data_IF_495235401167
#
_entry.id   IF_495235401167
#
_cell.length_a   1.000
_cell.length_b   1.000
_cell.length_c   1.000
_cell.angle_alpha   90.00
_cell.angle_beta   90.00
_cell.angle_gamma   90.00
#
_symmetry.space_group_name_H-M   'P 1'
#
loop_
_entity.id
_entity.type
_entity.pdbx_description
1 polymer ?
#
# COMPACT_ATOMS: atom_id res chain seq x y z
N UNK A 1 14.58 20.21 78.18
CA UNK A 1 14.56 18.79 78.70
C UNK A 1 15.14 17.72 77.57
N UNK A 2 16.50 17.10 77.99
CA UNK A 2 17.73 16.79 77.59
C UNK A 2 17.64 16.60 75.74
N UNK A 3 18.64 17.16 75.64
CA UNK A 3 20.11 16.42 74.57
C UNK A 3 20.42 15.86 74.42
N UNK A 4 20.81 15.58 73.33
CA UNK A 4 22.41 15.02 72.58
C UNK A 4 22.24 15.83 70.89
N UNK A 5 23.29 16.69 71.05
CA UNK A 5 24.72 17.04 69.73
C UNK A 5 25.23 16.08 69.69
N UNK A 6 25.77 15.78 68.82
CA UNK A 6 27.07 15.95 68.14
C UNK A 6 27.79 15.20 67.08
N UNK A 7 28.98 14.98 66.05
CA UNK A 7 29.12 16.21 65.88
C UNK A 7 30.40 15.61 64.68
N UNK A 8 30.42 16.17 62.99
CA UNK A 8 31.67 15.84 62.33
C UNK A 8 33.12 15.89 62.66
N UNK A 9 33.95 15.94 61.59
CA UNK A 9 35.00 15.11 60.88
C UNK A 9 36.39 15.22 61.44
N UNK A 10 37.45 14.17 60.58
CA UNK A 10 38.69 14.86 59.72
C UNK A 10 39.36 13.92 59.47
N UNK A 11 39.62 13.64 57.98
CA UNK A 11 41.26 14.03 57.63
C UNK A 11 42.23 12.76 57.72
N UNK A 12 42.77 11.78 57.11
CA UNK A 12 44.04 12.21 56.61
C UNK A 12 44.35 11.68 55.60
N UNK A 13 44.95 11.96 54.67
CA UNK A 13 46.01 11.85 52.98
C UNK A 13 47.41 11.12 53.82
N UNK A 14 48.55 11.42 52.66
CA UNK A 14 48.93 10.63 51.45
C UNK A 14 50.09 9.88 51.33
N UNK A 15 49.60 8.94 49.93
CA UNK A 15 51.38 8.70 49.43
C UNK A 15 51.04 7.46 47.88
N UNK A 16 51.63 8.39 46.85
CA UNK A 16 53.05 8.36 46.33
C UNK A 16 52.59 7.37 45.17
N UNK A 17 53.53 7.89 44.16
CA UNK A 17 54.26 6.83 43.13
C UNK A 17 53.61 5.92 41.80
N UNK A 18 53.63 6.39 40.63
CA UNK A 18 54.27 5.42 39.82
C UNK A 18 55.44 5.09 39.26
N UNK A 19 55.83 4.50 38.32
CA UNK A 19 55.21 3.17 37.21
C UNK A 19 56.21 2.25 37.66
N UNK A 20 56.37 0.98 36.32
CA UNK A 20 57.22 0.16 36.18
C UNK A 20 56.42 -0.75 34.94
N UNK A 21 57.25 -0.75 33.83
CA UNK A 21 57.27 -1.39 32.39
C UNK A 21 58.43 -2.72 32.76
N UNK A 22 58.10 -3.07 31.65
CA UNK A 22 59.25 -4.55 30.83
C UNK A 22 59.14 -5.72 31.24
N UNK A 23 59.43 -7.08 30.59
CA UNK A 23 59.66 -7.87 29.99
C UNK A 23 59.87 -8.94 31.20
N UNK A 24 59.41 -10.30 30.23
CA UNK A 24 60.14 -11.32 29.81
C UNK A 24 59.38 -12.56 30.03
N UNK A 25 59.75 -13.42 28.65
CA UNK A 25 59.86 -14.94 28.58
C UNK A 25 59.42 -15.05 27.32
N UNK A 26 59.96 -15.41 26.47
CA UNK A 26 61.24 -16.77 25.81
C UNK A 26 60.27 -18.13 25.54
N UNK A 27 60.39 -19.27 24.66
CA UNK A 27 61.06 -18.61 23.10
C UNK A 27 60.49 -19.88 22.40
N UNK A 28 60.39 -20.17 20.99
CA UNK A 28 59.85 -20.63 20.02
C UNK A 28 60.01 -22.23 19.92
N UNK A 29 58.97 -23.01 19.02
CA UNK A 29 59.36 -24.05 18.29
C UNK A 29 58.93 -24.15 16.97
N UNK A 30 59.99 -24.32 16.31
CA UNK A 30 60.46 -24.66 15.20
C UNK A 30 59.61 -25.29 14.28
N UNK A 31 60.18 -25.35 12.84
CA UNK A 31 60.05 -26.08 11.42
C UNK A 31 59.95 -27.18 11.39
N UNK A 32 59.46 -28.39 10.52
CA UNK A 32 59.65 -29.29 9.43
C UNK A 32 59.95 -30.60 9.35
N UNK A 33 59.00 -31.15 8.59
CA UNK A 33 58.78 -32.72 8.14
C UNK A 33 59.43 -34.19 8.58
N UNK A 34 58.65 -34.87 8.33
CA UNK A 34 58.69 -36.35 7.56
C UNK A 34 58.08 -37.65 7.89
N UNK A 35 57.23 -38.20 6.74
CA UNK A 35 57.04 -39.30 6.65
C UNK A 35 55.61 -39.74 7.21
N UNK A 36 54.16 -40.38 6.56
CA UNK A 36 54.19 -41.65 5.53
C UNK A 36 53.75 -42.83 6.58
N UNK A 37 52.85 -43.65 6.35
CA UNK A 37 51.67 -44.40 6.69
C UNK A 37 50.73 -43.70 7.39
N UNK A 38 49.62 -44.30 7.31
CA UNK A 38 48.34 -44.98 6.51
C UNK A 38 47.35 -44.47 5.67
N UNK A 39 47.60 -45.37 4.20
CA UNK A 39 46.18 -45.57 3.69
C UNK A 39 46.74 -46.91 3.79
N UNK A 40 45.63 -47.71 4.31
CA UNK A 40 45.10 -49.56 4.52
C UNK A 40 43.88 -49.94 5.29
N UNK A 41 43.40 -48.71 5.54
CA UNK A 41 42.17 -49.70 6.37
C UNK A 41 40.64 -49.14 5.52
N UNK A 42 40.45 -48.95 4.58
CA UNK A 42 38.93 -48.72 3.35
C UNK A 42 38.96 -49.43 2.31
N UNK A 43 39.97 -49.80 2.15
CA UNK A 43 40.06 -50.70 1.04
C UNK A 43 39.84 -52.20 1.15
N UNK A 44 38.68 -52.43 1.96
CA UNK A 44 38.02 -53.63 2.59
C UNK A 44 36.46 -53.66 1.93
N UNK A 45 35.67 -52.67 1.65
CA UNK A 45 34.14 -51.99 1.48
C UNK A 45 33.94 -52.44 0.12
N UNK A 46 35.32 -52.45 -1.01
CA UNK A 46 35.31 -52.42 -2.16
C UNK A 46 35.32 -54.03 -3.17
N UNK A 47 34.81 -54.84 -1.93
CA UNK A 47 35.36 -56.35 -2.79
C UNK A 47 34.43 -57.23 -2.58
N UNK A 48 33.09 -56.89 -2.40
CA UNK A 48 31.49 -57.77 -2.00
C UNK A 48 30.55 -57.08 -2.79
N UNK A 49 31.10 -56.49 -4.39
CA UNK A 49 29.85 -56.75 -5.33
C UNK A 49 30.93 -56.48 -6.62
N UNK A 50 31.78 -57.47 -6.91
CA UNK A 50 32.72 -57.47 -8.21
C UNK A 50 32.31 -58.80 -8.29
N UNK A 51 31.39 -60.23 -7.98
CA UNK A 51 31.33 -60.83 -8.38
C UNK A 51 29.42 -61.19 -9.54
N UNK A 52 28.88 -59.94 -9.84
CA UNK A 52 28.39 -59.62 -10.72
C UNK A 52 28.88 -59.31 -12.24
N UNK A 53 29.58 -59.66 -12.64
CA UNK A 53 30.43 -59.74 -13.98
C UNK A 53 30.79 -61.01 -14.29
N UNK A 54 29.78 -61.88 -15.16
CA UNK A 54 30.39 -62.97 -16.12
C UNK A 54 29.05 -64.10 -16.41
N UNK A 55 28.26 -63.31 -16.99
CA UNK A 55 27.08 -64.04 -17.90
C UNK A 55 27.10 -62.90 -19.06
N UNK A 56 27.61 -63.48 -20.62
CA UNK A 56 27.43 -62.22 -21.28
C UNK A 56 26.60 -63.13 -22.50
N UNK A 57 25.99 -62.19 -23.13
CA UNK A 57 25.77 -62.43 -24.65
C UNK A 57 25.14 -61.04 -25.58
N UNK A 58 26.40 -60.55 -26.70
CA UNK A 58 25.84 -59.81 -27.42
C UNK A 58 24.57 -58.89 -27.88
N UNK A 59 24.38 -57.31 -27.80
CA UNK A 59 23.82 -56.82 -28.40
C UNK A 59 23.94 -55.26 -28.12
N UNK A 60 25.15 -54.64 -29.51
CA UNK A 60 24.90 -53.27 -29.43
C UNK A 60 23.52 -52.98 -29.93
N UNK A 61 22.81 -52.26 -29.11
CA UNK A 61 21.71 -51.61 -29.33
C UNK A 61 21.82 -50.00 -28.60
N UNK A 62 22.38 -49.28 -30.00
CA UNK A 62 22.62 -48.19 -30.26
C UNK A 62 20.85 -47.21 -30.10
N UNK A 63 20.67 -46.70 -28.58
CA UNK A 63 19.95 -45.60 -28.29
C UNK A 63 19.72 -44.67 -28.90
N UNK A 64 19.70 -44.50 -30.09
CA UNK A 64 18.88 -42.71 -30.53
C UNK A 64 17.62 -42.94 -30.25
N UNK A 65 17.34 -41.57 -29.51
CA UNK A 65 16.01 -41.03 -29.33
C UNK A 65 15.31 -41.34 -30.74
N UNK A 66 14.00 -42.79 -30.66
CA UNK A 66 13.23 -42.70 -31.54
C UNK A 66 12.27 -41.95 -31.42
N UNK A 67 12.26 -40.78 -32.01
CA UNK A 67 11.21 -39.89 -32.19
C UNK A 67 9.89 -40.90 -33.17
N UNK A 68 9.35 -41.76 -32.57
CA UNK A 68 7.93 -41.98 -33.27
C UNK A 68 7.26 -41.15 -33.17
N UNK A 69 7.15 -40.12 -34.78
CA UNK A 69 6.03 -39.60 -35.06
C UNK A 69 4.79 -40.63 -34.95
N UNK A 70 3.79 -40.47 -34.10
CA UNK A 70 2.67 -41.02 -34.17
C UNK A 70 2.00 -39.97 -35.13
N UNK A 71 1.92 -40.39 -36.60
CA UNK A 71 1.31 -39.83 -36.96
C UNK A 71 -0.08 -40.00 -37.10
N UNK A 72 -0.74 -39.30 -35.94
CA UNK A 72 -2.18 -39.65 -35.68
C UNK A 72 -3.18 -39.23 -37.17
N UNK A 73 -3.58 -40.48 -37.46
CA UNK A 73 -3.87 -40.07 -38.81
C UNK A 73 -5.23 -38.51 -38.86
N UNK A 74 -5.21 -38.04 -40.08
CA UNK A 74 -6.39 -36.77 -40.16
C UNK A 74 -7.91 -37.53 -40.60
N UNK A 75 -8.04 -38.43 -39.69
CA UNK A 75 -9.11 -38.93 -39.76
C UNK A 75 -10.23 -38.72 -38.31
N UNK A 76 -11.54 -37.30 -38.96
CA UNK A 76 -12.13 -36.69 -37.75
C UNK A 76 -12.02 -38.07 -36.36
N UNK A 77 -12.03 -37.94 -35.29
CA UNK A 77 -12.77 -39.04 -34.24
C UNK A 77 -14.46 -38.72 -34.12
N UNK A 78 -14.91 -39.67 -35.29
CA UNK A 78 -16.41 -40.00 -35.32
C UNK A 78 -16.38 -40.56 -33.63
N UNK A 79 -16.76 -39.25 -32.27
CA UNK A 79 -17.23 -40.16 -31.75
C UNK A 79 -18.94 -40.62 -31.57
N UNK A 80 -18.86 -42.01 -31.27
CA UNK A 80 -20.43 -42.76 -31.38
C UNK A 80 -20.85 -42.27 -30.02
N UNK A 81 -22.09 -41.38 -30.76
CA UNK A 81 -23.22 -41.38 -29.79
C UNK A 81 -24.11 -42.84 -29.39
N UNK A 82 -24.32 -43.59 -28.14
CA UNK A 82 -25.99 -43.89 -28.47
C UNK A 82 -26.59 -42.93 -27.14
N UNK A 83 -27.62 -42.15 -27.88
CA UNK A 83 -28.97 -41.49 -27.43
C UNK A 83 -28.20 -40.00 -26.86
N UNK A 84 -27.58 -38.74 -27.66
CA UNK A 84 -27.88 -38.03 -28.01
C UNK A 84 -27.36 -37.14 -29.03
N UNK A 85 -27.72 -36.47 -29.59
CA UNK A 85 -26.52 -35.53 -30.66
C UNK A 85 -26.91 -33.96 -29.57
N UNK A 86 -25.41 -33.89 -29.13
CA UNK A 86 -24.96 -32.70 -29.26
C UNK A 86 -24.31 -32.53 -30.41
N UNK A 87 -24.61 -31.92 -31.00
CA UNK A 87 -24.50 -30.74 -31.87
C UNK A 87 -23.15 -29.96 -31.43
N UNK A 88 -22.07 -29.75 -32.33
CA UNK A 88 -21.16 -28.48 -31.72
C UNK A 88 -22.03 -27.64 -32.35
N UNK A 89 -23.51 -26.94 -31.43
CA UNK A 89 -23.42 -25.91 -31.77
C UNK A 89 -22.83 -24.69 -31.82
N UNK A 90 -22.96 -23.89 -32.86
CA UNK A 90 -21.87 -23.10 -33.77
C UNK A 90 -22.34 -22.11 -32.96
N UNK A 91 -21.82 -21.47 -31.59
CA UNK A 91 -22.11 -20.20 -31.14
C UNK A 91 -21.91 -18.82 -31.54
N UNK A 92 -23.34 -17.89 -32.22
CA UNK A 92 -22.60 -16.67 -32.46
C UNK A 92 -22.10 -16.34 -31.41
N UNK A 93 -20.52 -14.91 -31.47
CA UNK A 93 -20.08 -14.51 -30.51
C UNK A 93 -20.06 -12.86 -30.53
N UNK A 94 -20.58 -12.34 -29.82
CA UNK A 94 -20.51 -10.79 -29.77
C UNK A 94 -19.76 -9.75 -28.85
N UNK A 95 -18.65 -9.14 -29.20
CA UNK A 95 -18.23 -8.75 -28.41
C UNK A 95 -18.42 -7.23 -28.51
N UNK A 96 -18.81 -6.57 -27.36
CA UNK A 96 -19.30 -4.99 -26.32
C UNK A 96 -18.10 -4.63 -25.91
N UNK A 97 -17.74 -3.34 -26.07
CA UNK A 97 -17.10 -2.46 -25.35
C UNK A 97 -17.89 -1.57 -24.86
N UNK A 98 -18.41 -1.21 -23.69
CA UNK A 98 -19.33 -0.12 -22.93
C UNK A 98 -19.01 0.92 -22.96
N UNK A 99 -19.50 1.89 -23.61
CA UNK A 99 -19.11 3.63 -24.26
C UNK A 99 -20.18 4.40 -22.79
N UNK A 100 -19.43 5.42 -22.91
CA UNK A 100 -19.76 6.64 -21.81
C UNK A 100 -21.09 7.11 -22.34
N UNK A 101 -22.25 6.78 -21.19
CA UNK A 101 -23.79 7.00 -21.78
C UNK A 101 -24.88 6.00 -22.05
N UNK A 102 -23.70 5.11 -22.35
CA UNK A 102 -24.93 3.23 -22.42
C UNK A 102 -25.08 2.92 -21.49
N UNK A 103 -26.59 1.91 -21.47
CA UNK A 103 -26.87 1.14 -20.34
C UNK A 103 -26.83 0.19 -20.86
N UNK A 104 -26.49 -1.08 -19.31
CA UNK A 104 -26.80 -2.64 -19.79
C UNK A 104 -28.29 -2.90 -20.29
N UNK A 105 -29.34 -2.43 -19.75
CA UNK A 105 -30.49 -2.49 -20.40
C UNK A 105 -30.96 -2.32 -22.07
N UNK A 106 -30.20 -1.08 -22.66
CA UNK A 106 -29.77 -0.90 -24.00
C UNK A 106 -28.87 -1.72 -25.03
N UNK A 107 -27.34 -2.02 -24.20
CA UNK A 107 -26.63 -2.83 -24.60
C UNK A 107 -27.44 -4.55 -24.81
N UNK A 108 -28.28 -4.75 -24.06
CA UNK A 108 -29.09 -6.05 -24.17
C UNK A 108 -29.76 -5.89 -25.44
N UNK A 109 -30.63 -4.98 -25.79
CA UNK A 109 -31.78 -4.59 -26.23
C UNK A 109 -30.81 -4.87 -27.59
N UNK A 110 -29.84 -4.02 -27.84
CA UNK A 110 -28.81 -3.92 -29.18
C UNK A 110 -28.37 -4.93 -29.75
N UNK A 111 -28.47 -5.91 -28.33
CA UNK A 111 -27.64 -7.30 -29.07
C UNK A 111 -28.83 -8.30 -29.29
N UNK A 112 -29.61 -8.08 -29.04
CA UNK A 112 -31.47 -8.87 -29.37
C UNK A 112 -31.72 -9.28 -28.18
N UNK A 113 -31.51 -9.01 -26.86
CA UNK A 113 -31.85 -9.52 -25.39
C UNK A 113 -32.69 -8.79 -24.75
N UNK A 114 -33.66 -9.38 -24.36
CA UNK A 114 -34.83 -8.95 -23.37
C UNK A 114 -34.28 -8.31 -21.88
N UNK A 115 -34.69 -7.52 -21.36
CA UNK A 115 -34.20 -6.20 -20.30
C UNK A 115 -35.30 -7.64 -19.25
N UNK A 116 -35.99 -8.12 -18.84
CA UNK A 116 -36.64 -9.21 -18.76
C UNK A 116 -35.18 -10.35 -17.71
N UNK A 117 -34.38 -10.67 -19.17
CA UNK A 117 -33.55 -11.31 -19.29
C UNK A 117 -32.34 -11.01 -17.96
N UNK A 118 -32.26 -9.75 -18.50
CA UNK A 118 -31.24 -9.01 -17.82
C UNK A 118 -31.37 -8.46 -16.19
N UNK A 119 -33.07 -8.42 -15.86
CA UNK A 119 -33.29 -8.07 -14.81
C UNK A 119 -33.02 -9.49 -13.94
N UNK A 120 -33.96 -11.04 -14.78
CA UNK A 120 -33.51 -12.07 -13.89
C UNK A 120 -31.76 -12.33 -13.79
N UNK A 121 -31.04 -12.39 -14.40
CA UNK A 121 -29.56 -12.50 -14.18
C UNK A 121 -29.22 -11.45 -13.43
N UNK A 122 -29.02 -10.55 -13.39
CA UNK A 122 -29.03 -9.63 -12.21
C UNK A 122 -29.69 -9.82 -10.84
N UNK A 123 -30.71 -10.48 -10.99
CA UNK A 123 -30.95 -11.16 -9.44
C UNK A 123 -31.06 -12.52 -8.73
N UNK A 124 -29.98 -13.27 -9.78
CA UNK A 124 -30.04 -14.02 -9.46
C UNK A 124 -29.69 -14.86 -8.37
N UNK A 125 -28.03 -14.20 -7.57
CA UNK A 125 -27.03 -14.18 -6.61
C UNK A 125 -26.42 -13.31 -6.35
N UNK A 126 -25.00 -13.29 -5.42
CA UNK A 126 -24.31 -12.07 -5.35
C UNK A 126 -23.17 -12.01 -6.54
N UNK A 127 -22.33 -13.41 -7.44
CA UNK A 127 -21.81 -12.92 -8.58
C UNK A 127 -22.67 -12.27 -9.87
N UNK A 128 -23.82 -12.75 -10.01
CA UNK A 128 -23.89 -11.45 -11.02
C UNK A 128 -24.59 -10.55 -10.70
N UNK A 129 -25.12 -10.25 -9.45
CA UNK A 129 -25.28 -8.67 -8.57
C UNK A 129 -23.22 -7.93 -9.24
N UNK A 130 -22.90 -8.31 -9.93
CA UNK A 130 -20.97 -7.77 -10.21
C UNK A 130 -21.45 -7.08 -11.44
N UNK A 131 -22.59 -7.86 -12.43
CA UNK A 131 -22.99 -7.22 -14.05
C UNK A 131 -23.39 -5.92 -13.60
N UNK A 132 -24.29 -5.34 -12.58
CA UNK A 132 -25.06 -4.25 -12.26
C UNK A 132 -23.75 -3.02 -12.15
N UNK A 133 -22.35 -3.37 -11.85
CA UNK A 133 -21.17 -2.62 -11.49
C UNK A 133 -20.73 -2.37 -13.22
N UNK A 134 -20.78 -2.72 -13.88
CA UNK A 134 -20.26 -2.45 -15.37
C UNK A 134 -19.98 -0.72 -15.41
N UNK A 135 -18.75 -0.21 -16.04
CA UNK A 135 -18.27 0.81 -16.30
C UNK A 135 -18.18 1.08 -17.84
N UNK A 136 -18.11 2.16 -18.02
CA UNK A 136 -17.55 2.61 -19.80
C UNK A 136 -15.78 1.87 -19.89
N UNK A 137 -15.38 1.70 -20.75
CA UNK A 137 -14.08 0.90 -21.10
C UNK A 137 -14.23 -0.64 -20.79
N UNK A 138 -15.34 -1.76 -20.19
CA UNK A 138 -15.34 -2.52 -19.76
C UNK A 138 -16.21 -3.61 -20.80
N UNK A 139 -15.65 -4.99 -21.07
CA UNK A 139 -15.94 -5.43 -22.27
C UNK A 139 -17.24 -6.85 -21.87
N UNK A 140 -18.36 -6.88 -22.11
CA UNK A 140 -18.96 -7.79 -22.37
C UNK A 140 -18.75 -8.79 -23.94
N UNK A 141 -19.08 -10.16 -23.47
CA UNK A 141 -19.07 -10.84 -24.49
C UNK A 141 -20.21 -12.04 -24.23
N UNK A 142 -21.26 -11.60 -25.05
CA UNK A 142 -22.21 -12.53 -25.43
C UNK A 142 -21.79 -14.21 -26.11
N UNK A 143 -22.45 -14.69 -26.24
CA UNK A 143 -22.61 -16.00 -26.97
C UNK A 143 -23.89 -16.36 -26.80
N UNK A 144 -24.46 -16.61 -28.12
CA UNK A 144 -25.63 -16.82 -28.58
C UNK A 144 -26.36 -17.97 -29.57
N UNK A 145 -26.94 -18.97 -29.42
CA UNK A 145 -27.45 -20.19 -29.58
C UNK A 145 -27.76 -19.71 -31.40
N UNK A 146 -28.34 -20.75 -32.25
CA UNK A 146 -28.73 -20.35 -33.62
C UNK A 146 -30.25 -20.12 -33.52
N UNK A 147 -30.81 -19.94 -32.11
CA UNK A 147 -32.32 -19.32 -32.25
C UNK A 147 -32.31 -17.34 -32.07
N UNK A 148 -31.13 -17.11 -31.51
CA UNK A 148 -30.59 -15.80 -31.03
C UNK A 148 -31.04 -15.99 -29.80
N UNK A 149 -30.42 -16.67 -29.02
CA UNK A 149 -31.33 -16.79 -27.06
C UNK A 149 -29.45 -17.01 -26.67
N UNK A 150 -29.22 -16.19 -25.58
CA UNK A 150 -28.77 -16.11 -24.71
C UNK A 150 -28.14 -17.40 -24.36
N UNK A 151 -26.65 -18.02 -24.82
CA UNK A 151 -26.08 -19.32 -24.11
C UNK A 151 -25.49 -18.67 -23.37
N UNK A 152 -24.33 -17.75 -23.07
CA UNK A 152 -23.46 -17.40 -22.31
C UNK A 152 -23.40 -16.05 -22.13
N UNK A 153 -22.72 -15.30 -20.98
CA UNK A 153 -22.49 -13.79 -20.80
C UNK A 153 -20.66 -13.95 -20.16
N UNK A 154 -19.94 -13.29 -20.78
CA UNK A 154 -18.61 -12.88 -20.00
C UNK A 154 -18.13 -11.75 -19.85
N UNK A 155 -18.33 -11.13 -18.55
CA UNK A 155 -18.35 -9.97 -17.91
C UNK A 155 -16.66 -9.97 -17.33
N UNK A 156 -15.89 -9.27 -17.97
CA UNK A 156 -14.45 -8.67 -16.98
C UNK A 156 -14.32 -8.09 -15.81
N UNK A 157 -14.98 -8.79 -14.48
CA UNK A 157 -14.76 -7.52 -13.81
C UNK A 157 -13.46 -6.86 -12.94
N UNK A 158 -12.40 -8.01 -13.24
CA UNK A 158 -11.36 -7.36 -12.92
C UNK A 158 -10.43 -7.72 -13.64
N UNK A 159 -8.95 -7.24 -13.92
CA UNK A 159 -7.92 -8.16 -15.01
C UNK A 159 -7.65 -9.10 -14.86
N UNK A 160 -8.15 -10.41 -13.57
CA UNK A 160 -7.51 -11.38 -13.08
C UNK A 160 -9.32 -12.16 -13.16
N UNK A 161 -10.46 -11.77 -12.83
CA UNK A 161 -11.69 -12.30 -12.84
C UNK A 161 -12.60 -12.15 -13.92
N UNK A 162 -13.25 -12.99 -14.12
CA UNK A 162 -14.34 -13.07 -15.40
C UNK A 162 -15.47 -13.47 -14.72
N UNK A 163 -16.62 -13.19 -14.91
CA UNK A 163 -18.00 -13.32 -14.61
C UNK A 163 -18.63 -14.37 -15.67
N UNK A 164 -18.74 -15.36 -15.52
CA UNK A 164 -19.59 -16.25 -16.53
C UNK A 164 -20.53 -16.23 -15.68
N UNK A 165 -21.39 -16.36 -16.72
CA UNK A 165 -23.07 -16.29 -16.72
C UNK A 165 -23.96 -17.61 -17.73
N UNK A 166 -23.81 -18.68 -17.47
CA UNK A 166 -24.44 -19.76 -18.43
C UNK A 166 -26.06 -19.22 -18.36
N UNK A 167 -27.04 -19.67 -19.48
CA UNK A 167 -28.08 -20.01 -19.70
C UNK A 167 -28.59 -20.74 -20.71
N UNK A 168 -29.21 -21.79 -20.07
CA UNK A 168 -29.06 -23.10 -20.85
C UNK A 168 -30.68 -23.08 -19.94
N UNK A 169 -31.51 -23.62 -21.35
CA UNK A 169 -33.02 -24.02 -21.20
C UNK A 169 -33.84 -23.23 -20.24
N UNK A 170 -33.33 -22.18 -19.83
CA UNK A 170 -33.78 -21.09 -18.67
C UNK A 170 -33.63 -20.97 -17.41
N UNK A 171 -32.70 -21.52 -17.40
CA UNK A 171 -31.67 -21.92 -16.05
C UNK A 171 -30.64 -21.20 -16.51
N UNK A 172 -30.44 -19.84 -15.15
CA UNK A 172 -29.13 -19.88 -15.12
C UNK A 172 -28.21 -20.40 -13.62
N UNK A 173 -26.88 -20.07 -14.11
CA UNK A 173 -25.53 -20.66 -13.56
C UNK A 173 -24.45 -19.61 -13.67
N UNK A 174 -23.93 -19.42 -13.01
CA UNK A 174 -22.50 -18.37 -12.65
C UNK A 174 -21.35 -18.82 -12.22
N UNK A 175 -20.37 -18.34 -12.83
CA UNK A 175 -19.23 -19.30 -11.79
C UNK A 175 -18.11 -17.71 -12.19
N UNK A 176 -16.99 -17.65 -11.16
CA UNK A 176 -16.00 -16.63 -11.26
C UNK A 176 -15.01 -17.60 -11.58
N UNK A 177 -14.43 -17.40 -12.94
CA UNK A 177 -13.02 -17.71 -13.01
C UNK A 177 -12.02 -16.73 -12.86
N UNK A 178 -11.04 -17.03 -11.97
CA UNK A 178 -10.05 -16.44 -10.96
C UNK A 178 -9.08 -16.78 -12.29
N UNK A 179 -8.07 -16.07 -13.14
CA UNK A 179 -6.96 -16.70 -13.71
C UNK A 179 -5.69 -16.19 -12.70
N UNK A 180 -4.97 -17.65 -12.95
CA UNK A 180 -3.88 -17.17 -11.57
C UNK A 180 -2.88 -16.06 -12.07
N UNK A 181 -2.65 -15.03 -11.26
CA UNK A 181 -1.61 -13.97 -11.25
C UNK A 181 -0.26 -14.59 -10.80
N UNK A 182 1.13 -13.97 -11.57
CA UNK A 182 2.03 -14.24 -10.96
C UNK A 182 2.02 -13.09 -10.55
N UNK A 183 2.49 -12.92 -9.49
CA UNK A 183 2.93 -11.92 -8.42
C UNK A 183 4.80 -12.46 -8.29
N UNK A 184 5.45 -11.66 -8.88
CA UNK A 184 7.40 -10.88 -8.17
C UNK A 184 7.67 -10.05 -7.48
N UNK A 185 8.09 -10.58 -6.41
CA UNK A 185 8.94 -10.00 -5.48
C UNK A 185 10.27 -9.12 -6.24
N UNK A 186 9.74 -7.72 -6.71
CA UNK A 186 11.37 -6.77 -7.28
C UNK A 186 11.60 -5.99 -6.25
N UNK A 187 12.61 -5.14 -6.46
CA UNK A 187 13.29 -4.36 -5.43
C UNK A 187 13.83 -3.17 -6.35
N UNK A 188 13.50 -2.06 -6.00
CA UNK A 188 14.44 -0.97 -6.01
C UNK A 188 15.24 0.01 -5.62
N UNK A 189 15.72 1.00 -6.07
CA UNK A 189 16.28 2.17 -5.59
C UNK A 189 16.48 3.52 -5.99
N UNK A 190 16.30 4.41 -5.19
CA UNK A 190 16.58 5.46 -5.86
C UNK A 190 17.62 6.43 -5.23
N UNK A 191 18.40 7.39 -5.32
CA UNK A 191 18.97 8.50 -4.61
C UNK A 191 17.96 10.12 -5.87
N UNK A 192 17.78 10.84 -4.71
CA UNK A 192 17.01 11.99 -4.68
C UNK A 192 18.23 12.93 -5.37
N UNK A 193 17.92 13.53 -6.62
CA UNK A 193 18.17 14.78 -6.93
C UNK A 193 17.62 16.13 -6.98
N UNK A 194 16.48 16.28 -7.61
CA UNK A 194 15.20 16.98 -7.15
C UNK A 194 14.33 16.71 -6.16
N UNK A 195 13.68 15.70 -6.36
CA UNK A 195 12.14 15.32 -5.54
C UNK A 195 12.34 14.00 -5.59
N UNK A 196 11.33 13.39 -5.20
CA UNK A 196 10.95 12.05 -4.89
C UNK A 196 10.23 11.26 -6.19
N UNK A 197 9.69 12.09 -6.70
CA UNK A 197 8.66 12.06 -7.71
C UNK A 197 9.83 11.65 -8.93
N UNK A 198 10.65 12.97 -9.47
CA UNK A 198 11.68 12.42 -10.67
C UNK A 198 12.59 11.31 -10.11
N UNK A 199 13.13 11.17 -9.18
CA UNK A 199 13.92 10.19 -8.74
C UNK A 199 13.43 8.71 -8.68
N UNK A 200 11.94 8.87 -8.00
CA UNK A 200 10.99 7.36 -8.36
C UNK A 200 10.54 6.87 -9.96
N UNK A 201 10.16 7.87 -10.85
CA UNK A 201 10.30 7.56 -11.75
C UNK A 201 11.83 7.23 -12.67
N UNK A 202 12.50 7.66 -12.30
CA UNK A 202 14.04 7.36 -13.01
C UNK A 202 14.72 6.20 -12.66
N UNK A 203 14.06 5.67 -11.15
CA UNK A 203 14.21 4.10 -10.69
C UNK A 203 12.67 3.02 -11.29
N UNK A 204 12.40 3.97 -11.99
CA UNK A 204 11.23 2.67 -12.60
C UNK A 204 9.97 2.31 -12.01
N UNK A 205 9.50 3.48 -11.16
CA UNK A 205 8.34 3.39 -10.36
C UNK A 205 7.35 4.02 -11.36
N UNK A 206 6.26 3.28 -10.91
CA UNK A 206 5.01 4.03 -11.70
C UNK A 206 4.60 5.40 -10.99
N UNK A 207 3.61 6.47 -11.27
CA UNK A 207 3.39 7.22 -10.58
C UNK A 207 2.37 7.01 -9.35
N UNK A 208 1.63 6.02 -9.74
CA UNK A 208 1.21 5.43 -8.21
C UNK A 208 2.10 5.24 -6.75
N UNK A 209 3.30 4.38 -7.43
CA UNK A 209 3.89 3.63 -6.63
C UNK A 209 4.86 4.86 -6.05
N UNK A 210 5.19 6.21 -6.89
CA UNK A 210 5.92 6.88 -6.32
C UNK A 210 4.82 7.73 -5.34
N UNK A 211 4.10 7.66 -5.66
CA UNK A 211 3.05 8.81 -4.38
C UNK A 211 2.64 7.23 -3.80
N UNK A 212 2.37 6.63 -3.50
CA UNK A 212 2.12 5.42 -1.98
C UNK A 212 3.90 5.57 -1.38
N UNK A 213 4.77 5.75 -2.13
CA UNK A 213 5.93 5.80 -0.77
C UNK A 213 5.96 7.04 -0.26
N UNK A 214 5.31 7.74 -1.08
CA UNK A 214 5.24 9.72 -0.49
C UNK A 214 4.38 9.09 1.17
N UNK A 215 3.14 8.28 0.62
CA UNK A 215 2.41 8.25 1.80
C UNK A 215 2.38 7.45 2.48
N UNK A 216 3.27 6.93 2.69
CA UNK A 216 4.01 6.21 3.64
C UNK A 216 4.63 6.86 4.54
N UNK A 217 5.88 7.48 4.52
CA UNK A 217 6.33 8.15 5.30
C UNK A 217 6.30 9.73 5.41
N UNK A 218 5.22 10.32 4.98
CA UNK A 218 4.66 11.79 4.87
C UNK A 218 4.29 12.18 6.14
N UNK A 219 4.23 11.26 7.23
CA UNK A 219 4.41 12.10 9.13
C UNK A 219 5.92 12.51 8.92
N UNK A 220 6.92 11.43 8.36
CA UNK A 220 7.95 11.35 9.27
C UNK A 220 8.85 12.24 8.21
N UNK A 221 8.65 12.57 7.32
CA UNK A 221 9.39 13.55 6.58
C UNK A 221 8.99 14.18 5.46
N UNK A 222 9.07 15.53 5.34
CA UNK A 222 8.46 16.52 4.54
C UNK A 222 8.87 16.52 3.09
N UNK A 223 8.64 15.76 2.63
CA UNK A 223 9.03 15.74 1.06
C UNK A 223 9.03 16.71 -0.02
N UNK A 224 8.23 18.24 0.63
CA UNK A 224 8.57 19.30 0.27
C UNK A 224 9.72 20.15 0.38
N UNK A 225 10.03 19.70 1.86
CA UNK A 225 10.94 21.02 2.46
C UNK A 225 12.04 20.42 3.02
N UNK A 226 12.19 19.15 3.32
CA UNK A 226 13.50 18.57 3.84
C UNK A 226 14.14 17.51 2.84
N UNK A 227 13.79 17.49 1.36
CA UNK A 227 14.45 16.68 0.75
C UNK A 227 15.48 17.13 0.12
N UNK A 228 16.45 16.71 -0.30
CA UNK A 228 18.00 17.00 -0.80
C UNK A 228 18.27 16.74 -1.92
N UNK A 229 19.25 16.86 -2.43
CA UNK A 229 20.27 15.73 -3.13
C UNK A 229 21.37 14.87 -2.75
N UNK A 230 21.15 13.45 -2.68
CA UNK A 230 21.64 12.68 -1.86
C UNK A 230 20.69 11.99 -1.17
N UNK A 231 19.76 12.27 -1.00
CA UNK A 231 18.62 11.61 -0.05
C UNK A 231 18.09 10.49 -0.96
N UNK A 232 17.97 9.45 -0.07
CA UNK A 232 17.54 7.77 -0.79
C UNK A 232 16.56 7.08 -0.58
N UNK A 233 15.64 6.21 -1.27
CA UNK A 233 14.63 5.64 -0.83
C UNK A 233 15.08 4.02 -1.19
N UNK A 234 14.45 3.12 -0.70
CA UNK A 234 14.88 1.54 -1.11
C UNK A 234 13.27 1.04 -1.38
N UNK A 235 12.88 0.32 -2.10
CA UNK A 235 11.57 -0.77 -2.10
C UNK A 235 11.35 -2.02 -2.35
N UNK A 236 10.81 -2.86 -1.68
CA UNK A 236 10.22 -4.29 -1.82
C UNK A 236 8.48 -4.13 -2.17
N UNK A 237 8.57 -4.46 -3.24
CA UNK A 237 7.69 -4.31 -3.86
C UNK A 237 6.91 -5.65 -5.20
N UNK A 238 5.80 -6.11 -4.88
CA UNK A 238 4.66 -6.48 -5.83
C UNK A 238 4.94 -6.58 -7.65
N UNK A 239 5.49 -6.76 -8.30
CA UNK A 239 4.61 -6.38 -9.76
C UNK A 239 3.72 -8.07 -10.08
N UNK A 240 2.98 -7.07 -10.78
CA UNK A 240 2.06 -8.65 -11.69
C UNK A 240 1.99 -8.93 -12.74
N UNK A 241 1.97 -9.52 -13.05
CA UNK A 241 2.33 -10.83 -14.29
C UNK A 241 1.08 -11.55 -14.82
N UNK A 242 0.20 -11.48 -15.61
CA UNK A 242 -0.29 -12.34 -16.57
C UNK A 242 0.21 -13.01 -18.02
N UNK A 243 -0.22 -13.92 -18.17
CA UNK A 243 0.33 -14.99 -19.24
C UNK A 243 1.92 -14.82 -19.51
N UNK A 244 3.23 -14.56 -18.51
CA UNK A 244 4.06 -13.80 -18.71
C UNK A 244 4.15 -12.39 -18.78
N UNK A 245 3.26 -11.84 -19.52
CA UNK A 245 3.24 -10.16 -19.41
C UNK A 245 3.10 -9.52 -18.28
N UNK A 246 4.19 -8.36 -18.18
CA UNK A 246 3.46 -7.34 -16.98
C UNK A 246 2.32 -6.68 -17.38
N UNK A 247 2.04 -6.47 -16.26
CA UNK A 247 0.51 -6.27 -16.16
C UNK A 247 0.55 -4.83 -15.55
N UNK A 248 0.84 -4.79 -13.55
CA UNK A 248 0.59 -3.84 -13.06
C UNK A 248 1.60 -4.00 -12.23
N UNK A 249 1.98 -2.96 -11.14
CA UNK A 249 2.50 -3.02 -10.10
C UNK A 249 1.52 -3.40 -8.97
N UNK A 250 1.77 -4.09 -7.98
CA UNK A 250 1.58 -4.44 -6.94
C UNK A 250 1.53 -3.46 -5.48
N UNK A 251 1.54 -4.18 -4.38
CA UNK A 251 1.31 -3.59 -2.93
C UNK A 251 3.14 -3.48 -2.75
N UNK A 252 3.54 -2.46 -2.19
CA UNK A 252 4.71 -1.71 -1.70
C UNK A 252 5.01 -2.71 0.11
N UNK A 253 5.59 -4.04 -0.26
CA UNK A 253 5.82 -4.63 0.68
C UNK A 253 6.76 -4.09 2.42
N UNK A 254 7.90 -3.39 1.70
CA UNK A 254 8.31 -2.83 2.62
C UNK A 254 9.01 -1.77 1.94
N UNK A 255 9.64 -0.21 2.58
CA UNK A 255 10.31 0.56 2.09
C UNK A 255 11.21 1.51 3.26
N UNK A 256 12.46 1.90 2.77
CA UNK A 256 13.23 2.75 4.03
C UNK A 256 13.40 4.36 2.44
N UNK A 257 13.57 5.39 3.89
CA UNK A 257 14.05 6.59 3.46
C UNK A 257 15.28 6.56 4.44
N UNK A 258 15.79 7.28 3.93
CA UNK A 258 17.48 8.34 4.31
C UNK A 258 17.30 9.58 3.67
N UNK A 259 17.14 10.53 4.68
CA UNK A 259 16.55 11.43 5.22
C UNK A 259 17.60 12.59 5.66
N UNK A 260 19.00 13.21 5.01
CA UNK A 260 19.36 14.16 5.73
C UNK A 260 20.16 13.07 7.00
N UNK A 261 20.61 12.06 6.86
CA UNK A 261 21.29 10.91 7.44
C UNK A 261 20.31 10.22 8.81
N UNK A 262 18.77 10.28 8.78
CA UNK A 262 17.71 10.37 9.16
C UNK A 262 17.25 9.05 8.53
N UNK A 263 17.33 7.91 8.79
CA UNK A 263 16.84 6.39 8.52
C UNK A 263 15.38 6.44 9.14
N UNK A 264 14.47 6.04 8.18
CA UNK A 264 12.92 5.23 8.26
C UNK A 264 13.00 4.40 7.89
N UNK A 265 11.87 3.32 8.51
CA UNK A 265 11.95 2.42 8.19
C UNK A 265 10.19 1.65 7.82
N UNK A 266 9.84 1.20 6.86
CA UNK A 266 7.55 0.89 7.25
C UNK A 266 8.00 -0.57 6.55
N UNK A 267 6.90 -1.74 7.10
CA UNK A 267 6.45 -3.02 6.96
C UNK A 267 4.99 -2.83 6.87
N UNK A 268 4.68 -3.27 5.29
CA UNK A 268 3.07 -3.62 5.30
C UNK A 268 3.02 -4.83 6.17
N UNK A 269 1.94 -5.37 7.28
CA UNK A 269 1.46 -6.04 7.51
C UNK A 269 0.05 -5.98 8.28
N UNK A 270 -0.50 -7.12 8.41
CA UNK A 270 -1.97 -7.68 8.96
C UNK A 270 -1.97 -8.34 10.03
N UNK A 271 -2.95 -7.14 10.81
CA UNK A 271 -2.52 -7.44 12.77
C UNK A 271 -4.15 -8.15 12.71
N UNK A 272 -4.72 -8.75 11.78
CA UNK A 272 -6.40 -9.53 12.05
C UNK A 272 -7.30 -8.37 12.56
N UNK A 273 -6.73 -6.80 12.39
CA UNK A 273 -8.26 -5.83 12.59
C UNK A 273 -9.08 -5.58 11.54
N UNK A 274 -8.52 -5.74 10.15
CA UNK A 274 -9.64 -6.38 8.75
C UNK A 274 -8.51 -5.71 7.79
N UNK A 275 -8.01 -4.71 8.45
CA UNK A 275 -6.78 -3.98 7.67
C UNK A 275 -5.67 -4.17 7.51
N UNK A 276 -5.03 -4.20 6.35
CA UNK A 276 -3.39 -4.10 6.23
C UNK A 276 -2.95 -2.73 6.67
N UNK A 277 -1.91 -2.53 7.29
CA UNK A 277 -1.37 -1.26 7.35
C UNK A 277 0.29 -1.23 7.61
N UNK A 278 0.71 -0.36 7.60
CA UNK A 278 2.46 -0.20 7.27
C UNK A 278 3.37 0.50 8.88
N UNK A 279 3.81 -0.36 9.36
CA UNK A 279 4.33 -0.76 10.81
C UNK A 279 5.92 -0.02 10.59
N UNK A 280 6.25 0.68 11.51
CA UNK A 280 7.68 0.81 11.73
C UNK A 280 8.27 -0.18 12.02
N UNK A 281 9.53 -0.45 12.26
CA UNK A 281 9.77 -1.79 12.87
C UNK A 281 9.86 -2.00 14.23
N UNK A 282 9.98 -1.10 15.30
CA UNK A 282 9.37 -1.08 16.34
C UNK A 282 8.04 -1.12 16.94
N UNK A 283 6.87 -1.37 15.62
CA UNK A 283 5.53 -1.12 16.36
C UNK A 283 4.58 -0.16 15.87
N UNK A 284 5.37 0.95 15.77
CA UNK A 284 4.45 2.49 15.70
C UNK A 284 3.87 2.45 14.25
N UNK A 285 2.64 2.69 14.56
CA UNK A 285 2.03 2.64 12.95
C UNK A 285 2.58 4.08 12.06
N UNK A 286 2.65 3.67 10.87
CA UNK A 286 2.65 4.80 10.10
C UNK A 286 1.80 5.67 9.48
N UNK A 287 0.39 5.13 10.15
CA UNK A 287 -0.63 5.34 9.89
C UNK A 287 -1.14 7.64 10.71
N UNK A 288 -1.36 8.73 9.97
CA UNK A 288 -1.24 10.09 10.48
C UNK A 288 -2.20 10.54 11.02
N UNK A 289 -2.70 10.71 12.57
CA UNK A 289 -3.23 11.92 12.91
C UNK A 289 -3.28 13.12 12.78
N UNK A 290 -4.65 13.81 12.96
CA UNK A 290 -5.17 15.16 12.70
C UNK A 290 -4.56 15.79 13.98
N UNK A 291 -4.40 17.48 13.51
CA UNK A 291 -4.74 18.39 14.66
C UNK A 291 -6.38 18.43 14.88
N UNK A 292 -6.95 18.27 16.16
CA UNK A 292 -8.18 18.44 16.65
C UNK A 292 -8.50 20.13 16.36
N UNK A 293 -7.33 20.74 17.19
CA UNK A 293 -7.65 22.56 17.21
C UNK A 293 -6.17 22.75 16.94
N UNK A 294 -6.57 23.87 15.29
CA UNK A 294 -5.94 23.90 14.70
C UNK A 294 -4.93 25.75 14.94
N UNK A 295 -5.17 25.66 16.61
CA UNK A 295 -4.32 27.19 16.61
C UNK A 295 -4.04 27.13 18.75
N UNK A 296 -4.04 27.73 19.06
CA UNK A 296 -3.65 28.31 20.21
C UNK A 296 -5.25 29.25 20.35
N UNK A 297 -6.03 28.70 21.50
CA UNK A 297 -7.35 29.52 21.11
C UNK A 297 -8.03 29.35 22.77
N UNK A 298 -8.88 30.83 23.53
CA UNK A 298 -9.05 31.05 24.57
C UNK A 298 -10.12 29.99 25.09
N UNK A 299 -11.18 29.95 23.91
CA UNK A 299 -12.49 29.09 24.18
C UNK A 299 -12.73 28.81 23.42
N UNK A 300 -14.40 28.20 22.95
CA UNK A 300 -14.84 27.75 21.85
C UNK A 300 -16.04 28.34 21.88
N UNK A 301 -16.16 29.99 20.69
CA UNK A 301 -17.48 30.10 21.04
C UNK A 301 -18.43 29.70 20.27
N UNK A 302 -18.55 28.77 19.45
CA UNK A 302 -19.69 28.06 18.53
C UNK A 302 -19.05 26.32 18.21
N UNK A 303 -19.90 25.75 18.73
CA UNK A 303 -19.94 23.92 18.40
C UNK A 303 -20.66 23.41 17.01
N UNK A 304 -19.72 22.56 16.35
CA UNK A 304 -20.27 22.05 15.10
C UNK A 304 -22.07 21.13 15.89
N UNK A 305 -22.69 21.87 14.71
CA UNK A 305 -24.46 21.88 15.15
C UNK A 305 -25.18 21.49 14.17
N UNK A 306 -25.66 20.34 13.41
CA UNK A 306 -26.11 20.20 12.07
C UNK A 306 -27.50 20.76 12.30
N UNK A 307 -28.28 20.98 13.59
CA UNK A 307 -29.46 21.12 13.81
C UNK A 307 -29.44 22.64 14.79
N UNK A 308 -28.76 23.87 14.36
CA UNK A 308 -28.56 24.95 14.95
C UNK A 308 -30.07 25.61 14.94
N UNK A 309 -30.59 25.73 15.78
CA UNK A 309 -31.94 26.73 15.65
C UNK A 309 -31.48 28.02 15.74
N UNK A 310 -31.96 28.55 14.55
CA UNK A 310 -31.74 30.46 14.66
C UNK A 310 -32.81 31.23 15.76
N UNK A 311 -32.28 32.04 16.35
CA UNK A 311 -33.19 32.31 17.68
C UNK A 311 -34.16 33.02 17.27
N UNK A 312 -34.27 33.66 16.28
CA UNK A 312 -35.25 34.67 15.76
C UNK A 312 -36.32 34.40 14.81
N UNK A 313 -35.41 33.37 13.86
CA UNK A 313 -36.44 32.96 12.86
C UNK A 313 -36.53 31.26 12.95
N UNK A 314 -36.43 30.93 13.52
CA UNK A 314 -37.11 29.71 14.27
C UNK A 314 -36.44 28.26 13.14
N UNK A 315 -35.94 28.73 11.96
CA UNK A 315 -35.12 27.74 11.63
C UNK A 315 -33.87 27.20 11.46
N UNK A 316 -33.74 25.65 11.03
CA UNK A 316 -32.45 25.45 11.34
C UNK A 316 -31.48 25.69 10.29
N UNK A 317 -30.49 26.06 11.10
CA UNK A 317 -29.53 26.49 10.02
C UNK A 317 -27.99 26.01 10.32
N UNK A 318 -27.39 24.87 10.20
CA UNK A 318 -26.48 24.06 10.31
C UNK A 318 -25.57 24.73 10.23
N UNK A 319 -24.44 25.15 11.71
CA UNK A 319 -23.05 25.35 11.67
C UNK A 319 -21.91 24.18 11.32
N UNK A 320 -21.52 24.41 10.42
CA UNK A 320 -20.51 23.21 9.66
C UNK A 320 -19.23 22.95 10.14
N UNK A 321 -18.76 23.86 11.03
CA UNK A 321 -17.63 24.01 11.72
C UNK A 321 -17.59 24.04 13.39
N UNK A 322 -16.39 24.52 13.83
CA UNK A 322 -16.32 24.91 15.10
C UNK A 322 -15.44 26.52 15.18
N UNK A 323 -16.43 27.23 16.15
CA UNK A 323 -15.65 28.99 15.96
C UNK A 323 -14.49 28.70 17.41
N UNK A 324 -13.55 28.73 16.89
CA UNK A 324 -12.29 28.94 18.16
C UNK A 324 -12.28 30.72 18.48
N UNK A 325 -12.69 31.31 19.22
CA UNK A 325 -12.06 32.48 19.25
C UNK A 325 -10.83 32.81 20.07
N UNK A 326 -10.18 33.76 19.59
CA UNK A 326 -8.55 33.56 19.62
C UNK A 326 -8.37 35.33 19.21
N UNK A 327 -7.18 35.95 19.82
CA UNK A 327 -7.04 37.06 19.65
C UNK A 327 -6.36 37.22 18.22
N UNK A 328 -6.97 38.76 17.78
CA UNK A 328 -6.66 38.76 15.82
C UNK A 328 -5.17 39.15 15.90
N UNK A 329 -4.76 38.06 14.55
CA UNK A 329 -3.20 38.18 14.39
C UNK A 329 -2.95 36.83 15.41
N UNK A 330 -3.44 35.76 16.08
CA UNK A 330 -2.96 34.47 16.83
C UNK A 330 -3.03 33.63 15.23
N UNK A 331 -1.52 32.87 15.14
CA UNK A 331 -1.48 31.88 14.33
C UNK A 331 -2.49 30.81 14.23
N UNK A 332 -2.46 30.39 12.99
CA UNK A 332 -3.25 29.57 12.57
C UNK A 332 -2.93 28.25 11.69
N UNK A 333 -2.38 27.07 12.42
CA UNK A 333 -1.99 25.81 11.74
C UNK A 333 -2.89 25.51 10.75
N UNK A 334 -2.27 24.23 9.74
CA UNK A 334 -2.65 23.26 8.64
C UNK A 334 -2.64 21.65 9.92
N UNK A 335 -3.95 21.37 9.91
CA UNK A 335 -4.41 20.59 11.09
C UNK A 335 -3.67 19.42 10.45
N UNK A 336 -3.34 18.84 9.33
CA UNK A 336 -2.63 18.05 8.67
C UNK A 336 -1.83 18.41 7.45
N UNK A 337 -0.73 17.68 6.87
CA UNK A 337 0.12 18.01 5.52
C UNK A 337 -0.62 17.82 4.62
N UNK A 338 -0.88 19.11 4.09
CA UNK A 338 -1.47 18.59 2.52
C UNK A 338 -1.34 19.57 1.89
N UNK A 339 -2.02 19.62 0.37
CA UNK A 339 -2.13 20.94 -0.93
C UNK A 339 -3.04 21.99 -0.86
N UNK A 340 -3.10 23.19 -0.31
CA UNK A 340 -3.64 24.50 -0.52
C UNK A 340 -4.27 24.39 -1.79
N UNK A 341 -5.83 23.42 -2.03
CA UNK A 341 -6.21 23.64 -3.09
C UNK A 341 -7.35 24.69 -3.31
N UNK A 342 -7.68 25.80 -2.20
CA UNK A 342 -7.83 27.21 -2.73
C UNK A 342 -7.12 27.97 -0.95
N UNK A 343 -6.30 29.39 -1.82
CA UNK A 343 -6.35 30.85 -0.95
C UNK A 343 -6.81 32.44 -1.38
N UNK A 344 -7.93 32.27 -1.09
CA UNK A 344 -8.37 33.40 -1.41
C UNK A 344 -9.41 34.23 -0.29
N UNK A 345 -10.36 35.14 -1.09
CA UNK A 345 -11.26 36.19 0.14
C UNK A 345 -12.35 36.18 -0.88
N UNK A 346 -13.68 35.66 -0.32
CA UNK A 346 -15.04 36.01 -0.61
C UNK A 346 -15.28 37.21 0.27
N UNK A 347 -17.06 37.40 0.42
CA UNK A 347 -17.80 38.59 1.47
C UNK A 347 -18.02 37.66 2.57
N UNK A 348 -18.56 36.17 2.02
CA UNK A 348 -18.38 35.35 3.10
C UNK A 348 -17.51 34.72 4.32
N UNK A 349 -16.72 34.57 3.36
CA UNK A 349 -15.47 33.50 4.31
C UNK A 349 -14.43 34.14 4.50
N UNK A 350 -14.71 36.01 4.27
CA UNK A 350 -13.55 36.60 4.28
C UNK A 350 -12.04 35.89 3.42
N UNK A 351 -10.72 36.50 4.21
CA UNK A 351 -9.75 35.79 3.65
C UNK A 351 -10.11 34.26 4.57
N UNK A 352 -9.59 33.40 3.18
CA UNK A 352 -9.47 31.78 3.35
C UNK A 352 -8.72 31.18 2.93
N UNK A 353 -8.57 29.61 3.72
CA UNK A 353 -7.27 28.67 2.96
C UNK A 353 -8.51 27.62 3.24
N UNK A 354 -8.33 26.64 2.17
CA UNK A 354 -8.45 25.24 1.95
C UNK A 354 -7.35 24.42 1.58
N UNK A 355 -7.46 23.18 2.45
CA UNK A 355 -6.44 21.75 2.34
C UNK A 355 -6.82 20.51 1.79
N UNK A 356 -6.19 20.61 0.96
CA UNK A 356 -7.02 18.72 0.77
C UNK A 356 -5.52 18.37 1.16
N UNK A 357 -6.02 17.32 2.04
CA UNK A 357 -5.13 16.17 2.72
C UNK A 357 -5.30 14.72 1.62
N UNK A 358 -4.46 14.02 1.71
CA UNK A 358 -4.22 12.47 1.59
C UNK A 358 -5.85 11.89 1.72
N UNK A 359 -6.59 10.75 1.42
CA UNK A 359 -7.58 9.86 1.96
C UNK A 359 -9.06 11.20 1.83
N UNK A 360 -9.21 11.69 0.99
CA UNK A 360 -10.65 12.16 0.84
C UNK A 360 -10.97 13.09 2.12
N UNK A 361 -10.31 14.23 2.76
CA UNK A 361 -10.39 14.53 3.62
C UNK A 361 -9.66 16.03 3.27
N UNK A 362 -10.88 16.85 3.30
CA UNK A 362 -11.01 18.51 3.26
C UNK A 362 -10.50 19.41 4.54
N UNK A 363 -9.71 20.04 4.85
CA UNK A 363 -10.07 21.31 6.08
C UNK A 363 -10.54 22.69 5.33
N UNK A 364 -10.90 23.28 6.15
CA UNK A 364 -10.79 24.49 5.66
C UNK A 364 -11.41 25.82 7.03
N UNK A 365 -10.19 26.84 6.85
CA UNK A 365 -9.87 28.11 7.70
C UNK A 365 -10.39 29.29 7.01
N UNK A 366 -11.09 29.88 8.02
CA UNK A 366 -12.00 30.95 7.18
C UNK A 366 -11.57 32.38 8.28
N UNK A 367 -12.01 33.30 7.74
CA UNK A 367 -12.42 34.71 8.56
C UNK A 367 -11.15 34.98 8.73
N UNK A 368 -9.86 34.93 8.50
CA UNK A 368 -7.91 35.25 8.45
C UNK A 368 -8.21 37.29 8.28
N UNK A 369 -7.47 37.49 9.05
CA UNK A 369 -7.00 38.68 8.91
C UNK A 369 -5.82 38.43 7.74
N UNK A 370 -4.84 37.47 7.45
CA UNK A 370 -4.12 37.67 6.53
C UNK A 370 -4.12 36.25 6.19
N UNK A 371 -3.58 35.81 4.65
CA UNK A 371 -3.23 34.15 4.25
C UNK A 371 -1.86 34.32 4.54
N UNK A 372 -1.29 33.23 5.00
CA UNK A 372 0.41 32.61 4.91
C UNK A 372 0.29 32.34 3.79
N UNK A 373 -0.02 31.07 2.91
CA UNK A 373 -0.15 30.46 2.21
C UNK A 373 -0.59 31.20 0.81
N UNK A 374 -0.32 30.49 -0.35
CA UNK A 374 -1.10 30.37 -1.77
C UNK A 374 -1.74 29.10 -2.49
N UNK A 375 -2.63 29.50 -3.48
CA UNK A 375 -3.49 28.13 -4.18
C UNK A 375 -2.27 27.40 -4.35
N UNK A 376 -1.78 26.39 -4.47
CA UNK A 376 -1.38 25.09 -4.67
C UNK A 376 0.19 24.82 -4.11
N UNK A 377 0.54 25.90 -2.64
CA UNK A 377 1.00 25.60 -1.92
C UNK A 377 1.08 24.19 -1.24
N UNK A 378 2.09 23.64 -1.15
CA UNK A 378 2.24 22.46 -0.28
C UNK A 378 2.66 22.86 1.13
N UNK A 379 2.19 22.36 2.79
CA UNK A 379 1.97 22.44 3.43
C UNK A 379 2.01 21.45 4.56
N UNK A 380 2.77 21.67 5.77
CA UNK A 380 3.17 21.10 6.38
C UNK A 380 2.03 20.46 7.44
N UNK A 381 1.62 19.86 8.43
CA UNK A 381 0.66 20.00 9.88
C UNK A 381 1.94 21.11 10.83
N UNK A 382 0.89 21.67 11.75
CA UNK A 382 1.56 22.84 12.25
C UNK A 382 2.51 24.08 11.57
N UNK A 383 2.31 24.14 10.39
CA UNK A 383 2.57 24.87 9.73
C UNK A 383 1.77 26.15 9.84
N UNK A 384 2.16 27.30 9.65
CA UNK A 384 1.18 28.80 9.68
C UNK A 384 0.64 29.01 8.32
N UNK A 385 -0.64 28.97 8.19
CA UNK A 385 -1.38 29.49 7.18
C UNK A 385 -2.00 30.46 7.07
N UNK A 386 -2.19 31.15 8.13
CA UNK A 386 -2.85 32.28 8.45
C UNK A 386 -2.76 32.41 9.56
N UNK A 387 -3.77 33.87 10.00
CA UNK A 387 -3.81 34.34 11.35
C UNK A 387 -5.30 35.26 11.52
N UNK A 388 -5.74 34.76 12.89
CA UNK A 388 -6.88 35.20 13.23
C UNK A 388 -8.01 36.98 13.26
N UNK A 389 -8.79 36.78 12.65
CA UNK A 389 -9.23 37.89 12.17
C UNK A 389 -10.85 37.57 12.55
N UNK A 390 -11.07 38.75 11.80
CA UNK A 390 -12.81 38.96 11.93
C UNK A 390 -13.08 39.35 10.27
N UNK A 391 -12.30 38.64 9.37
CA UNK A 391 -12.96 39.35 8.05
C UNK A 391 -14.15 38.32 7.26
N UNK A 392 -14.87 39.19 6.11
CA UNK A 392 -16.21 38.22 6.02
C UNK A 392 -17.09 38.48 6.48
N UNK A 393 -18.23 37.74 6.45
CA UNK A 393 -19.31 37.48 7.66
C UNK A 393 -19.10 36.70 8.54
N UNK A 394 -18.45 37.16 9.81
CA UNK A 394 -17.77 36.95 10.94
C UNK A 394 -18.44 38.26 12.21
N UNK A 395 -18.85 38.18 13.44
CA UNK A 395 -19.05 38.93 14.28
C UNK A 395 -17.69 40.00 15.29
N UNK A 396 -17.22 38.70 15.44
CA UNK A 396 -15.83 39.23 16.07
C UNK A 396 -14.39 37.93 15.76
N UNK A 397 -13.47 38.26 16.56
CA UNK A 397 -11.89 37.66 15.88
C UNK A 397 -12.16 35.90 16.32
N UNK A 398 -11.95 35.12 15.79
CA UNK A 398 -12.06 33.57 15.96
C UNK A 398 -11.89 32.88 14.94
N UNK A 399 -11.41 32.19 14.81
CA UNK A 399 -11.43 30.63 13.37
C UNK A 399 -12.98 29.99 13.13
N UNK A 400 -13.25 29.87 11.99
CA UNK A 400 -13.95 28.92 11.70
C UNK A 400 -13.36 27.76 10.86
N UNK A 401 -13.66 26.63 11.47
CA UNK A 401 -12.83 25.71 10.96
C UNK A 401 -13.61 24.55 10.61
N UNK A 402 -13.92 24.07 9.68
CA UNK A 402 -15.02 23.13 9.16
C UNK A 402 -13.25 21.58 8.75
N UNK A 403 -13.91 20.49 9.08
CA UNK A 403 -13.49 19.13 8.75
C UNK A 403 -14.33 18.66 7.57
N UNK A 404 -13.95 17.75 6.60
CA UNK A 404 -15.21 17.39 5.43
C UNK A 404 -14.49 15.92 5.30
N UNK A 405 -15.10 14.98 5.22
CA UNK A 405 -14.42 13.77 4.86
C UNK A 405 -14.95 12.95 3.83
N UNK A 406 -14.98 12.85 2.74
CA UNK A 406 -15.95 12.16 1.84
C UNK A 406 -16.70 13.16 1.01
N UNK A 407 -16.82 14.40 1.52
CA UNK A 407 -18.10 15.38 0.96
C UNK A 407 -18.95 15.50 2.03
N UNK A 408 -18.70 14.67 3.06
CA UNK A 408 -19.71 15.21 4.29
C UNK A 408 -18.93 16.06 5.56
N UNK A 409 -19.40 17.37 5.71
CA UNK A 409 -18.96 18.01 6.83
C UNK A 409 -18.87 17.23 8.51
N UNK A 410 -17.89 16.70 9.08
CA UNK A 410 -17.64 16.32 10.38
C UNK A 410 -17.28 17.35 11.25
N UNK A 411 -18.01 16.58 12.79
CA UNK A 411 -17.62 17.70 13.60
C UNK A 411 -15.91 17.29 13.81
N UNK A 412 -15.23 18.47 14.34
CA UNK A 412 -13.61 18.25 14.19
C UNK A 412 -13.41 17.65 15.57
N UNK A 413 -14.09 17.90 16.35
CA UNK A 413 -13.67 17.56 17.81
C UNK A 413 -13.95 15.90 18.05
N UNK A 414 -15.31 15.73 17.55
CA UNK A 414 -15.62 14.05 17.67
C UNK A 414 -15.42 13.24 16.56
N UNK A 415 -15.27 13.32 15.44
CA UNK A 415 -14.34 12.92 14.19
C UNK A 415 -13.81 11.99 14.39
N UNK A 416 -14.44 10.21 14.49
CA UNK A 416 -13.38 9.51 14.59
C UNK A 416 -11.77 9.86 13.95
N UNK A 417 -10.74 10.62 13.72
CA UNK A 417 -9.87 10.61 13.14
C UNK A 417 -8.87 9.27 13.56
N UNK A 418 -8.58 8.97 12.42
CA UNK A 418 -7.70 7.32 12.71
C UNK A 418 -6.49 7.66 13.57
N UNK A 419 -6.51 7.71 15.03
CA UNK A 419 -6.43 7.18 16.30
C UNK A 419 -5.16 5.87 15.37
N UNK A 420 -3.61 6.35 14.97
CA UNK A 420 -2.78 4.75 14.70
C UNK A 420 -2.37 4.51 15.91
N UNK A 421 -3.22 3.61 16.89
CA UNK A 421 -2.92 2.89 17.78
C UNK A 421 -1.19 1.96 17.43
N UNK A 422 -0.39 2.14 18.75
CA UNK A 422 0.80 0.99 17.59
C UNK A 422 0.41 -0.07 17.63
N UNK A 423 1.31 -1.19 17.21
CA UNK A 423 0.66 -2.52 17.35
C UNK A 423 0.38 -2.96 18.50
N UNK A 424 -0.15 -4.08 18.97
CA UNK A 424 -0.53 -4.43 20.16
C UNK A 424 0.24 -5.15 20.29
N UNK A 425 0.78 -5.29 21.98
CA UNK A 425 2.13 -5.88 22.22
C UNK A 425 2.22 -7.69 22.25
N UNK A 426 0.99 -8.02 21.90
CA UNK A 426 0.43 -9.31 22.01
C UNK A 426 1.16 -10.43 20.41
N UNK A 427 1.00 -8.91 19.31
CA UNK A 427 1.10 -9.01 18.23
C UNK A 427 2.68 -9.25 17.49
N UNK A 428 3.11 -8.10 18.47
CA UNK A 428 4.66 -8.06 17.98
C UNK A 428 6.11 -8.85 17.91
N UNK A 429 5.76 -10.00 18.37
CA UNK A 429 6.17 -10.96 17.93
C UNK A 429 6.22 -11.78 16.64
N UNK A 430 4.74 -12.04 16.32
CA UNK A 430 4.54 -12.20 15.40
C UNK A 430 4.76 -10.94 14.09
N UNK A 431 4.61 -10.23 14.16
CA UNK A 431 5.17 -8.93 12.98
C UNK A 431 6.48 -9.02 12.93
N UNK A 432 7.71 -9.11 14.21
CA UNK A 432 9.15 -9.12 14.21
C UNK A 432 9.21 -10.63 13.17
N UNK A 433 8.68 -11.39 13.53
CA UNK A 433 9.22 -12.60 12.32
C UNK A 433 8.38 -12.63 10.91
N UNK A 434 7.55 -12.07 10.76
CA UNK A 434 7.60 -11.28 9.30
C UNK A 434 8.31 -10.45 8.97
N UNK A 435 8.80 -9.41 9.80
CA UNK A 435 9.00 -8.27 8.96
C UNK A 435 10.69 -8.30 8.97
N UNK A 436 11.48 -9.18 9.81
CA UNK A 436 12.82 -9.46 10.00
C UNK A 436 13.44 -9.83 8.63
N UNK A 437 12.92 -11.12 7.79
CA UNK A 437 13.53 -11.49 6.43
C UNK A 437 13.36 -10.04 5.44
N UNK A 438 12.11 -9.48 5.51
CA UNK A 438 11.55 -8.34 4.42
C UNK A 438 13.23 -7.26 5.12
N UNK A 439 12.95 -6.90 6.12
CA UNK A 439 13.67 -5.71 6.35
C UNK A 439 15.80 -6.12 6.22
N UNK A 440 15.80 -7.60 6.42
CA UNK A 440 17.38 -8.20 6.22
C UNK A 440 17.39 -7.64 4.48
N UNK A 441 16.42 -8.05 3.65
CA UNK A 441 16.30 -8.35 1.84
C UNK A 441 16.50 -6.72 2.05
N UNK A 442 15.81 -5.81 2.49
CA UNK A 442 16.01 -3.83 2.29
C UNK A 442 17.39 -3.22 2.44
N UNK A 443 17.72 -3.79 3.69
CA UNK A 443 19.37 -3.31 4.17
C UNK A 443 19.86 -4.24 3.52
N UNK A 444 20.42 -5.06 2.47
CA UNK A 444 21.26 -5.42 1.73
C UNK A 444 21.06 -4.75 0.37
N UNK A 445 19.78 -4.58 -0.19
CA UNK A 445 20.16 -3.04 -1.12
C UNK A 445 20.83 -1.99 -0.78
N UNK A 446 20.71 -1.92 -0.20
CA UNK A 446 21.06 -0.61 0.57
C UNK A 446 22.95 -0.38 1.01
N UNK A 447 23.43 -1.86 1.41
CA UNK A 447 24.95 -1.72 1.49
C UNK A 447 25.17 -2.46 0.04
N UNK A 448 24.51 -3.07 -0.71
CA UNK A 448 24.98 -3.28 -1.80
C UNK A 448 25.86 -2.01 -3.12
N UNK A 449 24.86 -1.51 -2.67
CA UNK A 449 24.49 0.16 -3.60
C UNK A 449 26.37 0.91 -2.90
N UNK A 450 26.46 0.76 -1.68
CA UNK A 450 27.84 1.33 -1.07
C UNK A 450 29.18 0.64 -1.46
N UNK A 451 29.09 -0.80 -1.38
CA UNK A 451 30.09 -1.08 -2.59
C UNK A 451 30.45 -1.00 -3.42
N UNK A 452 29.28 -0.59 -4.50
CA UNK A 452 29.86 -0.19 -6.02
C UNK A 452 30.69 1.27 -6.64
N UNK A 453 30.23 2.11 -5.08
CA UNK A 453 30.50 3.28 -5.29
C UNK A 453 31.89 3.43 -4.74
N UNK A 454 32.29 2.97 -3.60
CA UNK A 454 34.07 2.46 -2.96
C UNK A 454 34.67 1.65 -4.35
#
# INVERSE_FOLDING_TARGET
MVIKAQAIPNKANPTIKQPGSVNSFITPFIRNKKNLFVVATVLFSLFALADMLSVGADAHVDVRPVYNQLSIPDTPLMSFSENGMIGTEQLKTIHHVVKKGETLSGIFTDVGLSQGLLLSIAHFNEDSRLLTKVMPGNTLTFQMNHAGELASLAYQVSEFKTLLIHHDIGQISTEIVTQEQQVHLVSTHGVIDHSVFSAGKKAGLSDKMVMDLANIFSWDIDFVLEIRAGDQFSLIYEKVYKNGEFLTDGRILAASFTNQDRHYEAVLYDDGSGETQYYAPNGRSMKKAFLRAPLNFSYISSNFNPKRLHPVTKRVKAHRGIDYSAPTGTPVYAAGAGKVIRSAYNKYNGHHVFIQHPNGIVTKYLHFTKRAVKQGQRVKQKQTIGYVGATGLATGPHLHYEFIYNGVHRNPRTVDLPKAEPLAKDKMAAFHDYARPILGQLHNINQGLIARIE
#
